data_IF_577193692482
#
_entry.id   IF_577193692482
#
_cell.length_a   1.000
_cell.length_b   1.000
_cell.length_c   1.000
_cell.angle_alpha   90.00
_cell.angle_beta   90.00
_cell.angle_gamma   90.00
#
_symmetry.space_group_name_H-M   'P 1'
#
loop_
_entity.id
_entity.type
_entity.pdbx_description
1 polymer ?
#
# COMPACT_ATOMS: atom_id res chain seq x y z
N UNK A 1 -26.51 53.15 33.68
CA UNK A 1 -26.60 52.42 34.80
C UNK A 1 -25.21 51.55 34.80
N UNK A 2 -24.22 52.14 35.05
CA UNK A 2 -22.95 51.32 35.27
C UNK A 2 -22.13 50.80 36.44
N UNK A 3 -21.44 49.45 36.15
CA UNK A 3 -20.28 49.05 36.66
C UNK A 3 -20.80 47.63 37.27
N UNK A 4 -19.67 46.64 37.75
CA UNK A 4 -18.09 46.68 36.89
C UNK A 4 -17.99 45.40 36.72
N UNK A 5 -16.86 45.71 35.42
CA UNK A 5 -15.54 44.69 35.53
C UNK A 5 -14.84 44.36 36.94
N UNK A 6 -14.60 43.32 37.14
CA UNK A 6 -13.48 43.34 38.01
C UNK A 6 -12.77 42.13 36.96
N UNK A 7 -11.38 42.24 36.73
CA UNK A 7 -10.34 41.35 36.65
C UNK A 7 -9.93 40.14 37.66
N UNK A 8 -9.32 38.89 37.61
CA UNK A 8 -8.07 38.67 38.12
C UNK A 8 -7.59 37.54 37.05
N UNK A 9 -6.16 38.03 36.73
CA UNK A 9 -5.64 36.24 36.13
C UNK A 9 -4.94 36.01 36.95
N UNK A 10 -4.81 34.57 37.28
CA UNK A 10 -4.31 33.46 37.50
C UNK A 10 -3.19 31.99 36.83
N UNK A 11 -1.69 32.16 37.19
CA UNK A 11 -0.71 31.82 36.99
C UNK A 11 -0.47 30.51 35.84
N UNK A 12 -0.19 31.30 34.87
CA UNK A 12 1.18 30.74 34.57
C UNK A 12 1.32 29.26 34.86
N UNK A 13 0.93 28.40 34.51
CA UNK A 13 1.54 26.84 34.62
C UNK A 13 2.66 26.63 33.88
N UNK A 14 3.84 26.83 35.13
CA UNK A 14 5.21 26.50 34.19
C UNK A 14 5.08 24.96 33.44
N UNK A 15 5.70 24.54 32.75
CA UNK A 15 6.04 23.22 32.55
C UNK A 15 7.15 22.73 32.80
N UNK A 16 7.52 21.59 33.59
CA UNK A 16 8.35 20.83 34.54
C UNK A 16 9.13 20.59 33.56
N UNK A 17 10.71 20.77 33.54
CA UNK A 17 11.59 20.43 32.52
C UNK A 17 11.44 19.13 32.35
N UNK A 18 11.78 18.29 31.59
CA UNK A 18 12.05 16.99 31.78
C UNK A 18 13.86 16.93 31.73
N UNK A 19 14.25 16.25 32.27
CA UNK A 19 15.58 15.58 32.28
C UNK A 19 16.07 15.11 30.49
N UNK A 20 17.24 15.31 30.54
CA UNK A 20 17.68 14.92 29.02
C UNK A 20 17.94 13.23 28.95
N UNK A 21 17.02 12.69 28.09
CA UNK A 21 17.30 11.25 27.84
C UNK A 21 18.61 11.40 27.54
N UNK A 22 19.43 10.64 28.14
CA UNK A 22 20.55 9.76 27.83
C UNK A 22 20.40 8.44 26.80
N UNK A 23 20.31 9.46 25.39
CA UNK A 23 20.89 8.20 24.35
C UNK A 23 21.90 7.57 24.14
N UNK A 24 22.23 6.64 24.44
CA UNK A 24 22.91 5.27 24.09
C UNK A 24 23.35 4.81 23.34
N UNK A 25 23.92 5.15 22.43
CA UNK A 25 24.03 4.60 20.89
C UNK A 25 25.01 3.51 20.96
N UNK A 26 24.48 2.51 21.15
CA UNK A 26 25.66 1.07 21.29
C UNK A 26 26.24 1.34 19.59
N UNK A 27 27.75 2.06 19.20
CA UNK A 27 28.21 1.71 18.40
C UNK A 27 28.57 0.56 17.84
N UNK A 28 28.60 0.72 16.56
CA UNK A 28 29.75 -0.13 15.47
C UNK A 28 30.02 -1.08 15.84
N UNK A 29 29.63 -2.43 15.21
CA UNK A 29 30.16 -3.73 14.63
C UNK A 29 30.44 -3.25 12.78
N UNK A 30 31.17 -3.46 12.99
CA UNK A 30 31.86 -3.22 11.56
C UNK A 30 32.30 -4.50 11.46
N UNK A 31 31.92 -5.79 11.25
CA UNK A 31 32.72 -6.99 10.52
C UNK A 31 32.78 -6.61 8.59
N UNK A 32 33.93 -6.15 8.30
CA UNK A 32 34.86 -6.75 7.02
C UNK A 32 35.39 -7.71 7.47
N UNK A 33 35.10 -8.94 6.49
CA UNK A 33 35.51 -9.97 6.21
C UNK A 33 35.77 -10.22 4.75
N UNK A 34 37.38 -9.98 4.58
CA UNK A 34 38.35 -10.37 4.02
C UNK A 34 37.28 -11.25 2.50
N UNK A 35 37.88 -10.31 1.41
CA UNK A 35 38.08 -10.95 -0.11
C UNK A 35 39.42 -12.17 0.04
N UNK A 36 39.00 -13.29 -0.76
CA UNK A 36 39.91 -14.05 -1.31
C UNK A 36 39.38 -14.81 -2.65
N UNK A 37 39.14 -14.26 -4.05
CA UNK A 37 38.99 -15.62 -4.59
C UNK A 37 39.95 -15.31 -6.01
N UNK A 38 41.08 -15.69 -6.17
CA UNK A 38 41.75 -16.03 -7.53
C UNK A 38 42.70 -17.33 -7.82
N UNK A 39 42.52 -17.57 -9.09
CA UNK A 39 42.98 -18.59 -9.52
C UNK A 39 41.75 -18.97 -10.22
N UNK A 40 41.49 -19.34 -11.34
CA UNK A 40 42.60 -19.21 -12.71
C UNK A 40 41.93 -20.10 -13.99
N UNK A 41 42.70 -18.82 -14.93
CA UNK A 41 42.23 -19.41 -16.40
C UNK A 41 43.09 -20.33 -16.65
N UNK A 42 42.68 -21.60 -18.39
CA UNK A 42 42.97 -21.24 -19.79
C UNK A 42 42.20 -21.69 -20.61
N UNK A 43 41.86 -20.88 -21.75
CA UNK A 43 41.46 -21.03 -23.24
C UNK A 43 42.06 -22.75 -23.98
N UNK A 44 41.11 -23.06 -24.69
CA UNK A 44 41.08 -23.09 -25.91
C UNK A 44 39.88 -24.08 -27.19
N UNK A 45 40.04 -23.48 -27.66
CA UNK A 45 39.69 -24.21 -28.95
C UNK A 45 38.85 -23.52 -30.11
N UNK A 46 39.40 -23.38 -31.38
CA UNK A 46 38.47 -23.08 -32.67
C UNK A 46 38.44 -24.61 -33.35
N UNK A 47 37.62 -24.91 -34.30
CA UNK A 47 37.57 -26.15 -35.43
C UNK A 47 36.25 -25.69 -35.61
N UNK A 48 36.30 -25.23 -37.48
CA UNK A 48 34.77 -25.18 -38.22
C UNK A 48 34.71 -26.10 -39.21
N UNK A 49 33.92 -26.04 -39.92
CA UNK A 49 33.93 -26.50 -41.50
C UNK A 49 33.70 -27.74 -42.00
N UNK A 50 32.24 -27.36 -42.77
CA UNK A 50 31.75 -28.76 -43.99
C UNK A 50 30.77 -29.73 -43.76
N UNK A 51 30.15 -30.24 -44.17
CA UNK A 51 29.52 -29.95 -45.17
C UNK A 51 28.97 -30.71 -45.66
N UNK A 52 27.38 -30.38 -46.90
CA UNK A 52 26.66 -31.57 -48.17
C UNK A 52 25.49 -32.52 -47.58
N UNK A 53 24.52 -31.36 -47.97
CA UNK A 53 23.70 -32.62 -48.93
C UNK A 53 22.91 -34.06 -48.50
N UNK A 54 21.49 -33.69 -48.90
CA UNK A 54 20.59 -34.82 -48.67
C UNK A 54 19.16 -34.34 -48.93
N UNK A 55 18.35 -34.43 -49.96
CA UNK A 55 16.95 -34.19 -50.32
C UNK A 55 15.67 -35.45 -49.96
N UNK A 56 14.66 -34.43 -49.15
CA UNK A 56 13.62 -35.13 -49.50
C UNK A 56 12.63 -35.29 -48.64
N UNK A 57 11.64 -34.29 -47.77
CA UNK A 57 10.34 -35.00 -47.42
C UNK A 57 10.07 -36.28 -46.45
N UNK A 58 9.22 -36.08 -45.13
CA UNK A 58 8.27 -36.42 -44.55
C UNK A 58 7.63 -35.36 -43.49
N UNK A 59 6.73 -34.52 -43.98
CA UNK A 59 5.60 -34.11 -43.28
C UNK A 59 4.94 -34.57 -41.44
N UNK A 60 5.47 -34.26 -40.69
CA UNK A 60 4.64 -34.53 -39.48
C UNK A 60 4.65 -32.88 -38.76
N UNK A 61 3.39 -32.38 -38.84
CA UNK A 61 2.94 -31.36 -38.27
C UNK A 61 3.24 -31.22 -36.69
N UNK A 62 4.27 -30.73 -36.43
CA UNK A 62 4.33 -30.55 -34.76
C UNK A 62 4.02 -28.82 -34.35
N UNK A 63 2.61 -28.86 -34.37
CA UNK A 63 2.45 -27.65 -34.03
C UNK A 63 2.75 -27.24 -32.50
N UNK A 64 3.96 -27.05 -32.42
CA UNK A 64 4.49 -26.76 -31.40
C UNK A 64 3.98 -24.89 -30.92
N UNK A 65 3.10 -24.68 -30.21
CA UNK A 65 2.78 -23.56 -29.63
C UNK A 65 3.88 -22.84 -28.64
N UNK A 66 5.10 -22.47 -29.43
CA UNK A 66 6.30 -21.57 -28.99
C UNK A 66 5.36 -20.09 -28.20
N UNK A 67 4.84 -20.27 -27.19
CA UNK A 67 4.65 -18.82 -26.45
C UNK A 67 5.97 -18.79 -25.89
N UNK A 68 6.68 -18.10 -27.14
CA UNK A 68 7.68 -17.51 -26.46
C UNK A 68 7.60 -16.59 -25.35
N UNK A 69 9.19 -16.98 -24.55
CA UNK A 69 9.41 -16.47 -23.59
C UNK A 69 9.96 -15.10 -23.57
N UNK A 70 9.32 -14.24 -24.29
CA UNK A 70 9.48 -12.66 -24.21
C UNK A 70 8.52 -12.14 -23.29
N UNK A 71 9.13 -12.55 -21.91
CA UNK A 71 9.24 -11.99 -20.96
C UNK A 71 9.14 -9.85 -21.13
N UNK A 72 8.00 -8.92 -21.31
CA UNK A 72 8.26 -8.10 -21.88
C UNK A 72 9.55 -6.92 -21.15
N UNK A 73 10.96 -7.16 -21.47
CA UNK A 73 11.53 -6.09 -20.66
C UNK A 73 11.30 -4.81 -20.57
N UNK A 74 10.80 -4.47 -19.64
CA UNK A 74 10.15 -3.04 -19.30
C UNK A 74 10.53 -1.78 -19.96
N UNK A 75 9.58 -1.99 -21.14
CA UNK A 75 9.39 -1.22 -22.18
C UNK A 75 8.76 -0.42 -21.73
N UNK A 76 9.24 0.99 -20.55
CA UNK A 76 8.41 2.19 -19.70
C UNK A 76 6.76 2.05 -20.10
N UNK A 77 6.50 1.29 -19.81
CA UNK A 77 5.20 1.58 -19.97
C UNK A 77 4.65 3.28 -19.99
N UNK A 78 4.79 4.26 -20.71
CA UNK A 78 4.55 5.60 -20.81
C UNK A 78 3.56 5.87 -19.91
N UNK A 79 3.47 6.79 -18.97
CA UNK A 79 2.66 6.90 -17.70
C UNK A 79 1.67 7.88 -18.29
N UNK A 80 0.18 7.66 -18.96
CA UNK A 80 -0.42 8.16 -19.10
C UNK A 80 -1.54 8.38 -17.88
N UNK A 81 -1.16 8.91 -17.13
CA UNK A 81 -1.64 10.17 -15.96
C UNK A 81 -1.67 8.79 -14.38
N UNK A 82 -2.05 9.58 -13.41
CA UNK A 82 -2.60 9.05 -12.20
C UNK A 82 -3.65 8.35 -12.30
N UNK A 83 -4.06 7.15 -11.31
CA UNK A 83 -5.59 6.68 -11.18
C UNK A 83 -6.47 7.49 -10.99
N UNK A 84 -6.02 8.42 -9.54
CA UNK A 84 -6.83 9.54 -9.27
C UNK A 84 -7.22 10.46 -10.62
N UNK A 85 -6.42 11.37 -11.43
CA UNK A 85 -6.55 11.44 -12.32
C UNK A 85 -7.38 10.73 -13.92
N UNK A 86 -7.26 9.61 -13.48
CA UNK A 86 -7.88 8.86 -14.80
C UNK A 86 -9.19 8.49 -14.32
N UNK A 87 -9.84 8.11 -13.01
CA UNK A 87 -11.02 7.51 -12.82
C UNK A 87 -11.53 8.29 -11.86
N UNK A 88 -11.21 9.20 -11.38
CA UNK A 88 -11.86 10.37 -10.37
C UNK A 88 -12.48 9.99 -8.81
N UNK A 89 -12.12 10.55 -8.10
CA UNK A 89 -12.70 10.48 -6.83
C UNK A 89 -13.88 10.65 -6.78
N UNK A 90 -15.02 9.84 -7.25
CA UNK A 90 -16.18 10.26 -7.55
C UNK A 90 -17.39 8.90 -6.78
N UNK A 91 -18.35 9.18 -6.05
CA UNK A 91 -18.96 8.04 -6.21
C UNK A 91 -19.44 7.23 -7.56
N UNK A 92 -20.36 5.99 -6.82
CA UNK A 92 -20.31 4.92 -7.93
C UNK A 92 -21.76 5.55 -9.30
N UNK A 93 -21.56 4.86 -10.55
CA UNK A 93 -23.05 4.96 -11.29
C UNK A 93 -24.19 4.63 -10.79
N UNK A 94 -23.88 3.29 -9.77
CA UNK A 94 -25.11 2.20 -9.46
C UNK A 94 -24.53 2.48 -7.98
N UNK A 95 -25.55 3.00 -6.84
CA UNK A 95 -25.56 2.67 -5.58
C UNK A 95 -24.73 1.71 -5.32
N UNK A 96 -24.02 1.87 -4.16
CA UNK A 96 -23.07 0.45 -3.62
C UNK A 96 -24.39 -0.44 -3.13
N UNK A 97 -25.08 0.11 -2.44
CA UNK A 97 -26.40 -1.37 -1.78
C UNK A 97 -27.50 -1.42 -2.64
N UNK A 98 -26.89 -1.38 -4.49
CA UNK A 98 -27.72 -1.74 -5.17
C UNK A 98 -27.27 -3.09 -5.73
N UNK A 99 -25.86 -3.28 -5.81
CA UNK A 99 -24.97 -3.83 -6.55
C UNK A 99 -24.24 -5.24 -6.21
N UNK A 100 -25.11 -6.41 -6.60
CA UNK A 100 -24.62 -7.64 -6.55
C UNK A 100 -22.89 -7.85 -6.10
N UNK A 101 -22.85 -9.19 -6.03
CA UNK A 101 -21.32 -9.05 -5.33
C UNK A 101 -20.04 -8.97 -6.69
N UNK A 102 -20.28 -9.57 -7.92
CA UNK A 102 -19.33 -9.59 -8.93
C UNK A 102 -19.52 -8.06 -8.74
N UNK A 103 -20.05 -7.31 -9.15
CA UNK A 103 -20.68 -5.73 -9.80
C UNK A 103 -19.34 -4.96 -8.44
N UNK A 104 -19.89 -5.59 -7.54
CA UNK A 104 -18.85 -5.36 -6.00
C UNK A 104 -17.38 -5.38 -6.31
N UNK A 105 -17.22 -6.46 -6.52
CA UNK A 105 -15.74 -6.97 -7.14
C UNK A 105 -15.33 -6.34 -8.33
N UNK A 106 -15.79 -6.06 -9.36
CA UNK A 106 -15.45 -5.20 -10.90
C UNK A 106 -15.67 -3.97 -10.48
N UNK A 107 -15.81 -3.17 -9.39
CA UNK A 107 -16.06 -1.93 -8.95
C UNK A 107 -14.85 -1.55 -8.05
N UNK A 108 -14.64 -2.59 -7.00
CA UNK A 108 -13.22 -2.60 -6.39
C UNK A 108 -12.21 -2.65 -6.87
N UNK A 109 -11.81 -3.82 -7.92
CA UNK A 109 -10.57 -4.04 -8.52
C UNK A 109 -10.68 -2.86 -9.56
N UNK A 110 -11.87 -2.36 -10.24
CA UNK A 110 -11.61 -1.51 -11.64
C UNK A 110 -11.52 0.09 -11.07
N UNK A 111 -12.30 0.36 -9.93
CA UNK A 111 -11.69 2.04 -9.32
C UNK A 111 -11.31 2.06 -7.94
N UNK A 112 -11.86 1.23 -6.98
CA UNK A 112 -11.32 1.33 -6.01
C UNK A 112 -9.93 0.67 -5.53
N UNK A 113 -9.39 0.43 -5.86
CA UNK A 113 -8.03 -0.41 -5.50
C UNK A 113 -7.08 0.60 -6.29
N UNK A 114 -7.31 0.88 -7.27
CA UNK A 114 -5.99 1.68 -8.41
C UNK A 114 -5.97 2.85 -7.24
N UNK A 115 -7.11 3.26 -7.18
CA UNK A 115 -7.04 4.53 -6.72
C UNK A 115 -6.13 4.21 -5.01
N UNK A 116 -7.21 4.15 -4.34
CA UNK A 116 -6.26 3.85 -2.86
C UNK A 116 -4.96 3.14 -3.26
N UNK A 117 -4.50 2.40 -4.03
CA UNK A 117 -3.41 2.28 -3.98
C UNK A 117 -2.32 3.31 -4.10
N UNK A 118 -2.91 4.26 -5.08
CA UNK A 118 -1.72 5.26 -5.45
C UNK A 118 -2.29 6.51 -4.05
N UNK A 119 -2.88 6.41 -3.47
CA UNK A 119 -3.01 7.43 -2.19
C UNK A 119 -2.07 6.81 -1.36
N UNK A 120 -2.05 5.46 -0.92
CA UNK A 120 -1.39 5.14 0.09
C UNK A 120 0.37 5.12 -0.15
N UNK A 121 0.87 4.69 -1.61
CA UNK A 121 1.93 4.68 -2.44
C UNK A 121 2.28 6.13 -2.26
N UNK A 122 1.61 7.27 -2.05
CA UNK A 122 2.07 8.44 -2.26
C UNK A 122 2.22 8.77 -0.51
N UNK A 123 1.47 8.12 0.17
CA UNK A 123 1.74 8.33 1.64
C UNK A 123 2.85 7.82 2.08
N UNK A 124 3.09 6.69 1.98
CA UNK A 124 4.49 5.96 2.48
C UNK A 124 4.34 4.57 1.23
N UNK A 125 5.62 5.26 0.11
CA UNK A 125 5.93 4.07 -0.90
C UNK A 125 6.45 3.00 -0.52
N UNK A 126 7.67 3.13 0.75
CA UNK A 126 7.88 1.56 1.23
C UNK A 126 7.24 0.87 1.85
N UNK A 127 6.49 1.43 2.84
CA UNK A 127 5.41 0.68 3.47
C UNK A 127 4.35 -0.10 2.37
N UNK A 128 3.83 0.55 1.84
CA UNK A 128 2.53 0.15 0.57
C UNK A 128 3.55 -0.18 -0.69
N UNK A 129 4.30 -0.42 -0.85
CA UNK A 129 4.87 -1.36 -2.21
C UNK A 129 3.79 -2.90 -2.68
N UNK A 130 3.34 -3.10 -1.84
CA UNK A 130 2.55 -4.51 -2.02
C UNK A 130 1.16 -4.57 -1.86
N UNK A 131 0.64 -2.95 -1.91
CA UNK A 131 -1.07 -3.42 -1.24
C UNK A 131 -1.86 -3.62 -2.32
N UNK A 132 -3.12 -4.18 -1.72
CA UNK A 132 -3.52 -5.30 -2.80
C UNK A 132 -4.85 -5.50 -1.71
N UNK A 133 -5.96 -6.00 -2.28
CA UNK A 133 -7.18 -6.63 -1.78
C UNK A 133 -7.18 -6.85 -0.08
N UNK A 134 -5.97 -7.88 0.00
CA UNK A 134 -5.93 -8.14 1.40
C UNK A 134 -5.27 -7.59 2.37
N UNK A 135 -4.91 -6.16 1.51
CA UNK A 135 -4.38 -4.95 2.85
C UNK A 135 -5.69 -4.39 3.04
N UNK A 136 -7.07 -4.49 3.13
CA UNK A 136 -8.30 -4.24 3.48
C UNK A 136 -8.90 -5.06 3.65
N UNK A 137 -9.05 -6.73 2.80
CA UNK A 137 -9.44 -7.60 3.62
C UNK A 137 -9.14 -8.42 4.04
N UNK A 138 -7.98 -8.72 4.41
CA UNK A 138 -6.94 -9.61 5.09
C UNK A 138 -6.72 -11.10 3.78
N UNK A 139 -5.84 -11.88 4.74
CA UNK A 139 -5.52 -12.77 3.85
C UNK A 139 -6.50 -13.87 3.43
N UNK A 140 -7.36 -14.18 4.22
CA UNK A 140 -8.61 -14.86 4.60
C UNK A 140 -9.57 -13.91 3.42
N UNK A 141 -9.69 -13.44 2.58
CA UNK A 141 -10.89 -12.26 2.08
C UNK A 141 -11.78 -13.47 1.03
N UNK A 142 -11.06 -14.22 1.02
CA UNK A 142 -12.19 -15.21 0.02
C UNK A 142 -13.19 -16.03 0.83
N UNK A 143 -12.63 -16.35 1.65
CA UNK A 143 -13.36 -17.00 2.95
C UNK A 143 -14.14 -16.39 3.65
N UNK A 144 -14.00 -14.90 3.88
CA UNK A 144 -15.34 -13.98 4.55
C UNK A 144 -15.80 -13.44 3.86
N UNK A 145 -16.22 -13.65 2.30
CA UNK A 145 -16.74 -13.20 1.08
C UNK A 145 -16.21 -11.42 1.03
N UNK A 146 -14.79 -10.86 0.91
CA UNK A 146 -14.32 -9.57 1.44
C UNK A 146 -15.09 -8.83 2.51
N UNK A 147 -15.74 -9.39 3.45
CA UNK A 147 -16.84 -8.42 4.65
C UNK A 147 -15.56 -7.69 5.38
N UNK A 148 -16.17 -6.73 5.11
CA UNK A 148 -15.50 -5.73 6.25
C UNK A 148 -16.33 -4.93 7.89
N UNK A 149 -15.67 -4.67 8.50
CA UNK A 149 -13.94 -4.90 8.53
C UNK A 149 -13.94 -5.96 9.32
N UNK A 150 -12.15 -6.22 8.76
CA UNK A 150 -11.31 -7.19 9.40
C UNK A 150 -10.47 -7.60 10.61
N UNK A 151 -10.15 -8.56 11.27
CA UNK A 151 -9.43 -8.61 12.13
C UNK A 151 -7.86 -8.44 12.13
N UNK A 152 -7.44 -8.15 10.74
CA UNK A 152 -6.19 -8.18 10.60
C UNK A 152 -5.36 -7.05 10.66
N UNK A 153 -6.60 -6.07 10.59
CA UNK A 153 -6.29 -4.05 10.33
C UNK A 153 -6.20 -4.38 11.59
N UNK A 154 -5.50 -2.87 12.28
CA UNK A 154 -5.24 -2.35 13.34
C UNK A 154 -6.47 -1.99 14.09
N UNK A 155 -6.88 -2.35 15.59
CA UNK A 155 -7.80 -2.29 16.30
C UNK A 155 -7.71 -1.07 16.78
N UNK A 156 -8.90 -0.22 16.41
CA UNK A 156 -9.18 1.13 17.08
C UNK A 156 -9.67 1.06 18.46
N UNK A 157 -9.12 2.07 19.33
CA UNK A 157 -9.55 2.78 20.56
C UNK A 157 -10.87 3.09 20.49
N UNK A 158 -11.80 3.29 21.18
CA UNK A 158 -13.13 4.50 21.05
C UNK A 158 -12.73 5.86 21.03
N UNK A 159 -13.56 6.74 20.14
CA UNK A 159 -12.98 8.07 20.28
C UNK A 159 -13.13 8.75 21.41
N UNK A 160 -12.04 9.85 21.82
CA UNK A 160 -12.28 10.38 23.23
C UNK A 160 -11.87 9.41 24.39
N UNK A 161 -11.28 8.30 24.04
CA UNK A 161 -10.88 7.24 25.15
C UNK A 161 -9.58 8.03 25.15
N UNK A 162 -8.84 7.84 26.76
CA UNK A 162 -7.20 8.08 26.96
C UNK A 162 -6.65 7.05 25.82
N UNK A 163 -6.79 6.21 25.54
CA UNK A 163 -6.42 4.44 23.95
C UNK A 163 -6.80 6.05 22.97
N UNK A 164 -7.37 6.40 22.54
CA UNK A 164 -7.62 7.07 21.01
C UNK A 164 -6.60 8.56 21.12
N UNK A 165 -5.84 9.13 22.34
CA UNK A 165 -5.66 10.47 22.78
C UNK A 165 -4.05 9.82 22.67
N UNK A 166 -3.59 8.33 22.98
CA UNK A 166 -2.35 7.96 22.71
C UNK A 166 -1.69 7.68 21.47
N UNK A 167 -2.87 7.17 20.51
CA UNK A 167 -2.14 6.74 19.40
C UNK A 167 -2.47 7.92 18.49
N UNK A 168 -3.35 9.13 19.01
CA UNK A 168 -2.82 10.48 18.18
C UNK A 168 -1.93 10.86 18.56
N UNK A 169 -1.22 10.66 19.89
CA UNK A 169 -0.08 11.39 19.86
C UNK A 169 1.22 10.47 19.58
N UNK A 170 1.13 9.11 19.35
CA UNK A 170 2.47 8.49 18.85
C UNK A 170 1.75 8.25 17.38
N UNK A 171 1.18 8.21 16.42
CA UNK A 171 0.74 7.49 15.65
C UNK A 171 -0.04 9.22 14.05
N UNK A 172 0.05 10.14 15.13
CA UNK A 172 -0.28 11.41 14.82
C UNK A 172 -0.33 11.18 13.05
N UNK A 173 0.57 11.07 12.07
CA UNK A 173 0.85 10.85 11.10
C UNK A 173 -0.19 10.02 9.93
N UNK A 174 0.14 8.67 10.37
CA UNK A 174 -0.86 8.02 9.95
C UNK A 174 -2.45 7.80 10.16
N UNK A 175 -2.93 8.30 11.33
CA UNK A 175 -4.36 8.53 11.66
C UNK A 175 -4.71 10.19 11.01
N UNK A 176 -3.74 11.18 10.60
CA UNK A 176 -3.97 12.41 10.15
C UNK A 176 -4.13 11.75 8.79
N UNK A 177 -3.37 10.92 7.99
CA UNK A 177 -3.94 10.87 6.54
C UNK A 177 -5.14 9.93 6.74
N UNK A 178 -5.59 8.84 7.59
CA UNK A 178 -6.15 7.73 7.80
C UNK A 178 -7.63 8.68 7.67
N UNK A 179 -7.71 10.00 8.59
CA UNK A 179 -8.97 10.22 8.76
C UNK A 179 -9.22 11.60 7.61
N UNK A 180 -7.96 12.39 6.58
CA UNK A 180 -8.23 13.41 6.13
C UNK A 180 -8.27 13.21 4.34
N UNK A 181 -8.01 11.66 4.61
CA UNK A 181 -7.69 11.21 2.85
C UNK A 181 -8.53 10.22 2.68
N UNK A 182 -8.21 9.22 3.33
CA UNK A 182 -8.32 7.35 3.56
C UNK A 182 -10.17 7.35 3.64
N UNK A 183 -10.60 7.93 4.82
CA UNK A 183 -12.00 7.80 5.00
C UNK A 183 -12.57 8.49 4.09
N UNK A 184 -12.32 9.73 4.10
CA UNK A 184 -13.66 10.98 3.37
C UNK A 184 -13.39 10.07 1.74
N UNK A 185 -12.11 9.94 1.41
CA UNK A 185 -11.86 9.29 -0.39
C UNK A 185 -12.76 7.46 -0.49
N UNK A 186 -13.03 7.04 0.96
CA UNK A 186 -13.91 5.84 1.12
C UNK A 186 -15.34 5.98 0.74
N UNK A 187 -15.89 6.89 1.77
CA UNK A 187 -16.92 7.57 1.57
C UNK A 187 -17.50 7.95 0.29
N UNK A 188 -16.75 8.44 -0.82
CA UNK A 188 -17.06 9.38 -1.86
C UNK A 188 -16.99 8.11 -2.54
N UNK A 189 -15.77 6.96 -2.29
CA UNK A 189 -16.15 6.27 -3.79
C UNK A 189 -17.06 5.24 -3.06
N UNK A 190 -17.47 5.09 -2.40
CA UNK A 190 -18.79 4.11 -1.94
C UNK A 190 -20.10 4.45 -1.97
N UNK A 191 -19.78 5.79 -2.03
CA UNK A 191 -21.12 6.88 -2.21
C UNK A 191 -22.11 6.52 -0.25
N UNK A 192 -21.22 6.74 0.64
CA UNK A 192 -21.36 6.67 1.88
C UNK A 192 -21.35 7.89 2.94
N UNK A 193 -22.27 8.46 3.03
CA UNK A 193 -21.64 10.07 3.95
C UNK A 193 -21.40 9.54 5.07
N UNK A 194 -21.65 8.47 5.58
CA UNK A 194 -21.72 8.44 7.17
C UNK A 194 -20.30 7.44 7.55
N UNK A 195 -19.11 7.03 6.55
CA UNK A 195 -18.16 6.38 6.75
C UNK A 195 -17.31 6.92 7.31
N UNK A 196 -16.74 5.85 8.29
CA UNK A 196 -15.92 6.06 9.32
C UNK A 196 -14.65 5.04 9.57
N UNK A 197 -13.35 5.52 10.15
CA UNK A 197 -12.68 4.55 10.23
C UNK A 197 -13.01 3.19 10.64
N UNK A 198 -14.31 2.73 11.50
CA UNK A 198 -14.75 1.70 12.02
C UNK A 198 -15.44 0.71 10.67
N UNK A 199 -15.77 1.44 9.40
CA UNK A 199 -15.94 0.44 8.12
C UNK A 199 -14.88 -0.01 8.03
N UNK A 200 -13.66 0.54 8.23
CA UNK A 200 -12.19 -0.57 8.16
C UNK A 200 -11.75 -1.47 9.44
N UNK A 201 -11.39 -0.59 10.41
CA UNK A 201 -11.16 -0.94 11.42
C UNK A 201 -12.20 -1.51 12.64
N UNK A 202 -12.04 -2.62 13.56
CA UNK A 202 -12.74 -3.26 14.23
C UNK A 202 -12.40 -2.07 15.54
N UNK A 203 -13.46 -2.38 16.51
CA UNK A 203 -13.03 -2.05 17.85
C UNK A 203 -12.11 -2.33 18.83
N UNK A 204 -11.65 -2.06 20.06
CA UNK A 204 -10.84 -2.82 21.04
C UNK A 204 -11.63 -2.58 22.00
#
# INVERSE_FOLDING_TARGET
MNAPLDAAPDLLRTPARRPPVRITTPHALRVLMCLTFALGLPLSGCAGSSGSTGDTSEQASEDDDDWGDEVPENTGTEYHGSAIEALGITGPDTPWADMNEEEREFYMIGKVLPIMHELFARHDPQEYQGFSCETCHGTNMREVHFEMPVATIFRLPEPGSSGWAAMEATQGDAVRFMRDEVTPTMGTLLGMEDYTCFHCHTRR
#
